data_IF_099768960795
#
_entry.id   IF_099768960795
#
_cell.length_a   1.000
_cell.length_b   1.000
_cell.length_c   1.000
_cell.angle_alpha   90.00
_cell.angle_beta   90.00
_cell.angle_gamma   90.00
#
_symmetry.space_group_name_H-M   'P 1'
#
loop_
_entity.id
_entity.type
_entity.pdbx_description
1 polymer ?
#
# COMPACT_ATOMS: atom_id res chain seq x y z
N UNK A 1 -15.22 30.97 -9.10
CA UNK A 1 -14.47 32.22 -8.30
C UNK A 1 -15.33 32.89 -7.46
N UNK A 2 -15.34 32.47 -6.01
CA UNK A 2 -16.27 33.22 -5.16
C UNK A 2 -15.59 34.34 -5.15
N UNK A 3 -16.69 35.63 -5.34
CA UNK A 3 -16.92 36.89 -5.14
C UNK A 3 -17.62 37.44 -3.92
N UNK A 4 -16.49 38.16 -2.79
CA UNK A 4 -16.72 38.72 -1.38
C UNK A 4 -18.30 39.88 -2.04
N UNK A 5 -19.19 40.13 -1.48
CA UNK A 5 -19.92 41.42 -1.17
C UNK A 5 -19.55 42.07 0.14
N UNK A 6 -18.86 43.27 0.06
CA UNK A 6 -18.73 44.23 1.42
C UNK A 6 -19.88 45.33 1.53
N UNK A 7 -20.62 45.76 2.33
CA UNK A 7 -21.42 46.99 2.77
C UNK A 7 -21.34 47.72 3.78
N UNK A 8 -20.96 49.17 3.16
CA UNK A 8 -20.62 50.58 4.13
C UNK A 8 -21.81 50.66 4.63
N UNK A 9 -21.83 51.22 5.61
CA UNK A 9 -21.03 52.51 6.68
C UNK A 9 -22.31 53.25 6.93
N UNK A 10 -21.50 54.23 8.06
CA UNK A 10 -22.09 55.78 8.08
C UNK A 10 -21.52 55.95 9.48
N UNK A 11 -20.31 57.05 9.91
CA UNK A 11 -20.15 57.73 10.85
C UNK A 11 -21.43 59.30 11.37
N UNK A 12 -21.39 60.21 12.32
CA UNK A 12 -20.26 60.93 12.31
C UNK A 12 -20.41 60.88 14.25
N UNK A 13 -19.36 61.86 14.30
CA UNK A 13 -18.81 62.04 15.72
C UNK A 13 -19.32 63.22 16.90
N UNK A 14 -19.13 63.15 18.13
CA UNK A 14 -18.89 64.43 19.19
C UNK A 14 -18.55 63.85 20.30
N UNK A 15 -18.28 64.60 21.88
CA UNK A 15 -17.05 65.54 21.74
C UNK A 15 -16.59 64.94 23.00
N UNK A 16 -14.81 65.34 23.47
CA UNK A 16 -14.58 66.18 24.11
C UNK A 16 -13.32 65.79 24.47
N UNK A 17 -12.32 66.73 24.35
CA UNK A 17 -10.91 66.72 25.35
C UNK A 17 -11.04 68.08 25.95
N UNK A 18 -10.29 68.22 26.93
CA UNK A 18 -8.56 68.88 27.34
C UNK A 18 -8.11 67.98 28.22
N UNK A 19 -6.64 67.43 27.91
CA UNK A 19 -5.84 68.11 28.41
C UNK A 19 -5.05 67.67 29.78
N UNK A 20 -3.63 67.54 29.88
CA UNK A 20 -2.65 67.85 30.87
C UNK A 20 -2.32 67.12 31.46
N UNK A 21 -0.69 66.74 31.24
CA UNK A 21 0.14 66.12 32.58
C UNK A 21 0.93 64.83 31.85
N UNK A 22 2.25 65.98 30.97
CA UNK A 22 3.66 65.60 31.46
C UNK A 22 4.39 64.34 31.71
N UNK A 23 4.90 64.06 30.74
CA UNK A 23 6.92 63.62 30.29
C UNK A 23 7.29 62.58 31.42
N UNK A 24 7.98 61.77 30.42
CA UNK A 24 9.07 61.08 30.78
C UNK A 24 9.32 59.64 32.20
N UNK A 25 9.65 59.23 32.43
CA UNK A 25 10.60 58.09 31.41
C UNK A 25 10.67 56.39 31.41
N UNK A 26 11.40 55.81 30.68
CA UNK A 26 12.47 54.74 30.83
C UNK A 26 11.80 53.08 31.70
N UNK A 27 11.65 52.35 31.47
CA UNK A 27 11.74 51.28 31.89
C UNK A 27 11.29 49.91 31.37
N UNK A 28 11.90 48.97 30.46
CA UNK A 28 11.63 47.39 29.84
C UNK A 28 10.15 47.08 29.96
N UNK A 29 9.59 46.56 28.79
CA UNK A 29 8.46 45.76 28.77
C UNK A 29 9.30 43.96 28.84
N UNK A 30 8.57 42.75 29.11
CA UNK A 30 7.16 42.52 28.99
C UNK A 30 6.38 41.74 29.60
N UNK A 31 5.25 41.21 30.01
CA UNK A 31 4.47 40.17 30.42
C UNK A 31 3.72 40.15 31.76
N UNK A 32 2.68 40.49 31.63
CA UNK A 32 1.47 40.07 32.95
C UNK A 32 0.47 39.70 32.00
N UNK A 33 0.12 38.29 32.16
CA UNK A 33 -1.10 37.75 31.63
C UNK A 33 -2.47 38.52 32.73
N UNK A 34 -3.56 38.89 32.29
CA UNK A 34 -4.49 39.71 32.94
C UNK A 34 -5.03 39.02 33.46
N UNK A 35 -4.95 39.18 35.26
CA UNK A 35 -6.21 38.79 35.87
C UNK A 35 -6.80 40.14 35.41
N UNK A 36 -8.25 39.83 35.10
CA UNK A 36 -8.97 41.26 35.57
C UNK A 36 -9.40 40.83 37.31
N UNK A 37 -8.67 41.42 37.99
CA UNK A 37 -9.77 41.88 39.47
C UNK A 37 -10.72 42.93 39.26
N UNK A 38 -11.31 42.09 39.89
CA UNK A 38 -12.43 42.88 40.40
C UNK A 38 -13.77 43.25 39.66
N UNK A 39 -14.63 41.81 39.93
CA UNK A 39 -16.22 42.05 39.25
C UNK A 39 -16.97 40.96 39.91
N UNK A 40 -17.62 40.94 41.12
CA UNK A 40 -18.38 40.51 41.16
C UNK A 40 -19.03 38.78 41.15
N UNK A 41 -19.08 37.68 41.92
CA UNK A 41 -19.53 36.68 41.97
C UNK A 41 -20.48 36.75 43.23
N UNK A 42 -21.84 36.38 43.08
CA UNK A 42 -22.30 35.60 44.16
C UNK A 42 -22.21 34.49 45.08
N UNK A 43 -21.86 34.88 46.10
CA UNK A 43 -21.82 33.83 47.44
C UNK A 43 -22.45 33.05 47.17
N UNK A 44 -22.42 31.82 46.97
CA UNK A 44 -22.96 30.51 46.92
C UNK A 44 -23.13 29.53 45.39
N UNK A 45 -21.88 29.22 44.92
CA UNK A 45 -21.62 28.17 43.52
C UNK A 45 -20.56 27.49 44.96
N UNK A 46 -20.24 26.33 45.20
CA UNK A 46 -20.00 25.23 45.39
C UNK A 46 -18.74 24.51 44.36
N UNK A 47 -17.66 25.07 44.21
CA UNK A 47 -16.85 25.41 43.60
C UNK A 47 -15.71 24.48 44.66
N UNK A 48 -15.13 23.45 44.78
CA UNK A 48 -14.16 23.76 45.78
C UNK A 48 -12.93 23.98 45.24
N UNK A 49 -12.69 25.57 45.84
CA UNK A 49 -11.43 25.81 45.58
C UNK A 49 -10.02 25.15 46.26
N UNK A 50 -10.00 23.81 45.76
CA UNK A 50 -8.68 23.50 45.85
C UNK A 50 -8.50 23.60 44.25
N UNK A 51 -7.30 24.95 43.70
CA UNK A 51 -6.28 24.81 42.81
C UNK A 51 -5.59 23.82 43.09
N UNK A 52 -4.56 23.53 42.40
CA UNK A 52 -3.79 22.92 42.04
C UNK A 52 -2.38 22.87 43.12
N UNK A 53 -1.96 23.03 43.88
CA UNK A 53 -0.30 23.27 44.41
C UNK A 53 0.67 22.95 43.67
N UNK A 54 1.75 24.14 43.22
CA UNK A 54 2.38 23.83 41.96
C UNK A 54 2.95 22.57 42.24
N UNK A 55 3.24 21.99 43.44
CA UNK A 55 4.12 20.35 43.48
C UNK A 55 2.98 19.41 42.67
N UNK A 56 1.63 19.32 42.98
CA UNK A 56 0.65 18.89 42.05
C UNK A 56 0.58 18.86 40.42
N UNK A 57 1.20 20.01 40.04
CA UNK A 57 0.89 20.50 38.78
C UNK A 57 2.05 19.63 38.34
N UNK A 58 3.59 20.14 38.82
CA UNK A 58 4.54 19.48 38.70
C UNK A 58 4.52 17.68 38.49
N UNK A 59 4.36 17.45 39.47
CA UNK A 59 4.04 15.98 39.52
C UNK A 59 3.02 15.33 38.22
N UNK A 60 2.11 16.19 38.21
CA UNK A 60 1.32 15.63 36.61
C UNK A 60 1.62 15.78 35.48
N UNK A 61 2.51 17.33 35.40
CA UNK A 61 3.12 17.19 34.18
C UNK A 61 4.44 16.29 34.03
N UNK A 62 4.59 15.80 35.24
CA UNK A 62 6.47 14.41 34.96
C UNK A 62 5.34 13.52 34.81
N UNK A 63 4.40 12.95 35.11
CA UNK A 63 4.36 12.07 34.66
C UNK A 63 3.40 11.85 33.65
N UNK A 64 2.85 12.69 33.13
CA UNK A 64 2.17 12.83 31.55
C UNK A 64 3.27 12.97 30.48
N UNK A 65 4.40 13.89 30.85
CA UNK A 65 5.86 13.12 30.15
C UNK A 65 6.43 11.83 29.75
N UNK A 66 6.24 11.10 30.93
CA UNK A 66 6.97 9.91 31.08
C UNK A 66 5.60 9.29 30.11
N UNK A 67 4.44 9.30 30.43
CA UNK A 67 3.37 8.21 29.71
C UNK A 67 3.43 8.65 28.45
N UNK A 68 3.58 9.78 27.93
CA UNK A 68 3.60 10.00 26.27
C UNK A 68 4.48 9.64 25.90
N UNK A 69 5.95 9.72 26.42
CA UNK A 69 6.86 8.90 25.65
C UNK A 69 6.76 7.36 25.79
N UNK A 70 5.96 7.03 26.75
CA UNK A 70 5.83 5.27 26.64
C UNK A 70 5.09 5.28 25.70
N UNK A 71 3.43 6.14 25.35
CA UNK A 71 3.15 5.92 24.54
C UNK A 71 3.03 6.08 23.11
N UNK A 72 4.38 6.69 22.58
CA UNK A 72 5.24 7.06 21.54
C UNK A 72 5.71 5.78 21.01
N UNK A 73 6.49 5.19 21.88
CA UNK A 73 7.12 4.23 21.69
C UNK A 73 6.50 3.19 21.25
N UNK A 74 5.61 2.72 21.67
CA UNK A 74 4.42 1.37 22.23
C UNK A 74 4.03 1.86 20.87
N UNK A 75 3.09 2.97 20.32
CA UNK A 75 2.34 3.14 19.44
C UNK A 75 3.29 2.97 17.94
N UNK A 76 4.76 3.50 17.58
CA UNK A 76 5.89 3.10 16.98
C UNK A 76 5.90 1.91 16.25
N UNK A 77 6.18 1.04 17.55
CA UNK A 77 6.51 -0.22 17.36
C UNK A 77 5.03 -1.05 16.86
N UNK A 78 4.05 -0.73 17.16
CA UNK A 78 2.82 -1.52 16.80
C UNK A 78 2.64 -0.99 15.71
N UNK A 79 2.84 0.11 15.28
CA UNK A 79 2.26 0.98 13.59
C UNK A 79 3.43 -0.05 12.56
N UNK A 80 4.66 -0.16 12.85
CA UNK A 80 5.30 -0.68 12.57
C UNK A 80 5.43 -2.22 11.91
N UNK A 81 5.12 -2.73 12.92
CA UNK A 81 4.83 -4.18 13.23
C UNK A 81 3.52 -3.95 12.31
N UNK A 82 2.76 -3.79 12.62
CA UNK A 82 1.20 -3.84 11.32
C UNK A 82 1.29 -3.51 9.99
N UNK A 83 2.56 -2.20 9.66
CA UNK A 83 2.94 -2.17 8.76
C UNK A 83 3.72 -3.40 7.86
N UNK A 84 4.21 -3.79 8.42
CA UNK A 84 5.88 -4.81 7.71
C UNK A 84 3.94 -6.44 7.06
N UNK A 85 3.09 -6.25 8.53
CA UNK A 85 1.71 -7.52 7.41
C UNK A 85 1.02 -7.13 6.94
N UNK A 86 0.83 -5.39 6.80
CA UNK A 86 0.43 -5.51 5.86
C UNK A 86 1.02 -5.31 4.56
N UNK A 87 2.48 -5.45 4.26
CA UNK A 87 2.87 -5.68 3.27
C UNK A 87 3.23 -7.01 2.71
N UNK A 88 3.17 -7.82 3.77
CA UNK A 88 3.60 -9.31 3.55
C UNK A 88 2.01 -9.78 3.11
N UNK A 89 0.62 -9.48 3.77
CA UNK A 89 -0.65 -9.39 3.18
C UNK A 89 -0.73 -9.18 1.65
N UNK A 90 -0.16 -7.72 1.13
CA UNK A 90 -0.53 -7.77 -0.32
C UNK A 90 0.98 -8.15 -0.92
N UNK A 91 1.76 -8.43 -1.00
CA UNK A 91 2.48 -9.36 -1.38
C UNK A 91 1.88 -10.99 -1.82
N UNK A 92 1.02 -10.79 -0.86
CA UNK A 92 0.62 -12.55 -1.04
C UNK A 92 -0.64 -12.50 -1.76
N UNK A 93 -1.40 -10.87 -1.71
CA UNK A 93 -2.57 -10.89 -2.74
C UNK A 93 -2.18 -10.93 -3.84
N UNK A 94 -1.29 -9.84 -4.06
CA UNK A 94 -0.92 -9.67 -5.71
C UNK A 94 -0.08 -11.25 -6.20
N UNK A 95 0.48 -12.09 -5.65
CA UNK A 95 1.00 -13.10 -6.06
C UNK A 95 -0.28 -14.11 -6.42
N UNK A 96 -1.47 -14.08 -5.54
CA UNK A 96 -2.16 -15.25 -5.91
C UNK A 96 -3.41 -14.38 -7.17
N UNK A 97 -3.29 -12.85 -7.51
CA UNK A 97 -3.90 -12.42 -8.88
C UNK A 97 -3.28 -12.48 -9.59
N UNK A 98 -2.21 -12.61 -9.70
CA UNK A 98 -0.75 -12.49 -11.01
C UNK A 98 -1.09 -14.28 -11.27
N UNK A 99 -1.54 -15.40 -10.46
CA UNK A 99 -1.94 -16.49 -10.76
C UNK A 99 -3.06 -16.74 -11.61
N UNK A 100 -4.49 -15.87 -10.92
CA UNK A 100 -5.77 -15.98 -11.75
C UNK A 100 -5.72 -15.11 -13.05
N UNK A 101 -4.58 -14.15 -13.25
CA UNK A 101 -4.81 -13.68 -14.29
C UNK A 101 -4.31 -14.46 -15.39
N UNK A 102 -2.82 -15.06 -15.01
CA UNK A 102 -2.32 -16.07 -15.83
C UNK A 102 -3.56 -17.50 -16.70
N UNK A 103 -4.43 -17.75 -14.95
CA UNK A 103 -5.00 -18.99 -15.07
C UNK A 103 -6.29 -18.32 -16.31
N UNK A 104 -6.71 -16.91 -16.73
CA UNK A 104 -7.26 -16.25 -17.27
C UNK A 104 -6.96 -16.28 -18.81
N UNK A 105 -5.79 -15.71 -18.97
CA UNK A 105 -5.23 -15.34 -19.88
C UNK A 105 -4.87 -17.25 -20.60
N UNK A 106 -4.43 -18.21 -20.10
CA UNK A 106 -4.16 -19.92 -20.72
C UNK A 106 -5.43 -20.17 -20.81
N UNK A 107 -6.47 -19.95 -20.13
CA UNK A 107 -7.99 -20.55 -20.20
C UNK A 107 -8.50 -19.81 -21.89
N UNK A 108 -8.41 -18.68 -21.97
CA UNK A 108 -8.99 -17.73 -23.48
C UNK A 108 -8.68 -18.64 -24.92
N UNK A 109 -7.29 -18.74 -24.16
CA UNK A 109 -6.63 -20.10 -25.67
C UNK A 109 -7.09 -21.29 -25.86
N UNK A 110 -7.34 -22.21 -24.37
CA UNK A 110 -8.26 -23.21 -24.69
C UNK A 110 -9.44 -23.26 -25.35
N UNK A 111 -9.99 -22.12 -25.72
CA UNK A 111 -11.64 -22.32 -25.77
C UNK A 111 -11.74 -21.43 -27.35
N UNK A 112 -10.54 -21.21 -27.88
CA UNK A 112 -10.57 -21.21 -29.50
C UNK A 112 -10.31 -21.94 -30.53
N UNK A 113 -8.79 -22.91 -29.85
CA UNK A 113 -8.24 -24.20 -30.28
C UNK A 113 -9.38 -25.41 -30.67
N UNK A 114 -10.77 -25.11 -29.53
CA UNK A 114 -11.86 -25.76 -29.76
C UNK A 114 -12.70 -25.45 -30.91
N UNK A 115 -12.70 -24.69 -31.42
CA UNK A 115 -13.55 -24.41 -32.21
C UNK A 115 -12.67 -24.24 -34.06
N UNK A 116 -11.56 -24.08 -33.50
CA UNK A 116 -10.48 -24.46 -35.09
C UNK A 116 -10.48 -26.04 -35.60
N UNK A 117 -11.74 -26.26 -35.86
CA UNK A 117 -11.98 -27.51 -36.06
C UNK A 117 -11.48 -28.45 -37.72
N UNK A 118 -10.79 -27.27 -38.31
CA UNK A 118 -10.93 -27.19 -39.80
C UNK A 118 -9.66 -26.11 -40.33
N UNK A 119 -8.21 -27.14 -40.07
CA UNK A 119 -7.43 -27.21 -41.34
C UNK A 119 -6.26 -27.64 -40.48
N UNK A 120 -5.45 -28.95 -41.20
CA UNK A 120 -4.49 -29.26 -40.89
C UNK A 120 -2.87 -28.73 -40.44
N UNK A 121 -2.90 -27.75 -39.94
CA UNK A 121 -1.73 -26.69 -39.30
C UNK A 121 -1.37 -26.71 -38.00
N UNK A 122 -2.50 -27.45 -37.14
CA UNK A 122 -2.18 -27.77 -35.66
C UNK A 122 -1.92 -29.08 -34.84
N UNK A 123 -1.01 -30.05 -36.01
CA UNK A 123 -0.31 -31.02 -35.71
C UNK A 123 1.14 -30.87 -34.54
N UNK A 124 1.37 -29.49 -34.48
CA UNK A 124 2.35 -29.08 -33.78
C UNK A 124 2.40 -28.57 -32.36
N UNK A 125 2.35 -29.02 -31.83
CA UNK A 125 2.35 -29.23 -30.26
C UNK A 125 2.43 -27.15 -30.02
N UNK A 126 1.13 -26.65 -29.53
CA UNK A 126 0.94 -25.47 -29.64
C UNK A 126 1.66 -24.75 -28.39
N UNK A 127 2.39 -25.46 -27.69
CA UNK A 127 3.19 -24.99 -26.47
C UNK A 127 4.64 -25.11 -26.81
N UNK A 128 5.67 -24.26 -26.51
CA UNK A 128 6.99 -24.27 -26.66
C UNK A 128 7.90 -23.62 -25.26
N UNK A 129 8.15 -24.53 -24.57
CA UNK A 129 8.83 -24.53 -23.13
C UNK A 129 10.47 -24.70 -23.82
N UNK A 130 10.86 -23.48 -23.34
CA UNK A 130 12.71 -23.82 -23.29
C UNK A 130 12.85 -23.29 -21.56
N UNK A 131 13.74 -24.28 -20.92
CA UNK A 131 13.83 -24.41 -19.58
C UNK A 131 15.20 -23.83 -19.19
N UNK A 132 15.68 -23.70 -20.03
CA UNK A 132 17.15 -22.38 -20.19
C UNK A 132 17.06 -21.27 -19.86
N UNK A 133 15.84 -21.18 -20.97
CA UNK A 133 15.28 -19.34 -20.86
C UNK A 133 13.82 -19.05 -19.96
N UNK A 134 13.71 -19.98 -19.00
CA UNK A 134 12.57 -20.25 -18.09
C UNK A 134 11.65 -19.30 -18.78
N UNK A 135 11.02 -19.63 -19.98
CA UNK A 135 10.17 -18.97 -21.28
C UNK A 135 9.03 -20.09 -21.74
N UNK A 136 8.48 -19.76 -22.17
CA UNK A 136 6.70 -20.67 -22.21
C UNK A 136 6.20 -19.92 -23.27
N UNK A 137 6.04 -20.14 -24.77
CA UNK A 137 5.64 -19.71 -25.71
C UNK A 137 4.32 -20.60 -26.13
N UNK A 138 3.27 -19.58 -26.59
CA UNK A 138 1.80 -20.11 -26.64
C UNK A 138 1.30 -19.14 -28.21
N UNK A 139 0.64 -20.09 -28.91
CA UNK A 139 -0.04 -19.43 -29.89
C UNK A 139 -1.72 -18.79 -29.87
N UNK A 140 -1.69 -17.78 -29.60
CA UNK A 140 -2.73 -16.96 -30.14
C UNK A 140 -4.21 -17.50 -30.68
N UNK A 141 -5.27 -17.31 -30.66
CA UNK A 141 -6.64 -17.49 -31.33
C UNK A 141 -6.16 -16.47 -32.96
N UNK A 142 -5.57 -15.54 -32.48
CA UNK A 142 -5.18 -14.34 -33.90
C UNK A 142 -3.76 -15.09 -34.48
N UNK A 143 -3.69 -15.93 -34.74
CA UNK A 143 -2.27 -16.53 -34.87
C UNK A 143 -0.88 -15.96 -34.54
N UNK A 144 -1.04 -14.60 -33.48
CA UNK A 144 0.01 -14.03 -32.94
C UNK A 144 1.12 -14.81 -32.24
N UNK A 145 1.64 -15.38 -31.53
CA UNK A 145 2.47 -16.00 -30.76
C UNK A 145 2.46 -15.19 -29.33
N UNK A 146 1.87 -15.66 -28.20
CA UNK A 146 2.64 -14.57 -27.03
C UNK A 146 3.03 -15.49 -26.10
N UNK A 147 3.98 -15.00 -24.89
CA UNK A 147 4.75 -15.94 -24.47
C UNK A 147 4.70 -15.15 -23.05
N UNK A 148 5.28 -16.27 -21.95
CA UNK A 148 5.54 -15.98 -20.69
C UNK A 148 7.13 -16.17 -20.28
N UNK A 149 7.60 -15.46 -19.42
CA UNK A 149 8.96 -15.70 -19.12
C UNK A 149 9.02 -15.49 -17.90
N UNK A 150 10.11 -15.68 -16.95
CA UNK A 150 10.67 -15.96 -15.64
C UNK A 150 12.34 -15.08 -16.05
N UNK A 151 12.24 -13.31 -15.32
CA UNK A 151 13.71 -12.94 -15.86
C UNK A 151 13.80 -11.78 -14.66
N UNK A 152 15.13 -11.96 -13.97
CA UNK A 152 15.15 -11.43 -12.60
C UNK A 152 13.84 -11.31 -11.44
N UNK A 153 13.46 -12.76 -11.60
CA UNK A 153 12.57 -12.93 -10.58
C UNK A 153 11.10 -12.12 -10.72
N UNK A 154 11.25 -11.71 -11.89
CA UNK A 154 9.67 -10.95 -12.79
C UNK A 154 9.40 -11.76 -13.50
N UNK A 155 7.77 -12.07 -13.39
CA UNK A 155 7.13 -12.65 -14.64
C UNK A 155 6.93 -11.33 -15.51
N UNK A 156 7.63 -12.11 -16.66
CA UNK A 156 7.38 -11.32 -18.01
C UNK A 156 5.95 -11.73 -18.58
N UNK A 157 5.23 -10.98 -19.56
CA UNK A 157 4.69 -11.04 -20.63
C UNK A 157 4.35 -10.61 -21.76
N UNK A 158 4.72 -11.41 -22.70
CA UNK A 158 4.87 -10.88 -24.34
C UNK A 158 3.76 -10.60 -25.25
N UNK A 159 2.89 -9.70 -25.53
CA UNK A 159 1.81 -9.13 -26.23
C UNK A 159 2.20 -9.76 -27.87
N UNK A 160 3.21 -9.34 -28.31
CA UNK A 160 3.36 -9.60 -30.21
C UNK A 160 4.48 -10.66 -30.07
N UNK A 161 4.45 -11.17 -31.34
CA UNK A 161 4.99 -12.16 -31.99
C UNK A 161 6.59 -12.10 -31.89
N UNK A 162 7.43 -13.45 -31.54
CA UNK A 162 8.78 -13.69 -31.41
C UNK A 162 9.44 -14.81 -30.34
N UNK A 163 10.23 -14.56 -30.37
CA UNK A 163 11.18 -16.10 -29.52
C UNK A 163 11.40 -15.32 -28.26
N UNK A 164 11.67 -16.04 -27.86
CA UNK A 164 12.28 -16.02 -25.82
C UNK A 164 13.30 -15.09 -25.50
N UNK A 165 14.12 -14.90 -26.82
CA UNK A 165 15.42 -14.35 -27.17
C UNK A 165 15.27 -12.36 -27.02
N UNK A 166 13.97 -12.42 -27.93
CA UNK A 166 13.45 -11.06 -28.60
C UNK A 166 13.01 -10.02 -27.60
N UNK A 167 12.85 -9.07 -27.96
CA UNK A 167 13.00 -7.40 -26.76
C UNK A 167 11.21 -7.88 -26.85
N UNK A 168 10.68 -6.47 -26.33
CA UNK A 168 9.21 -6.08 -26.06
C UNK A 168 8.54 -6.85 -25.03
N UNK A 169 9.33 -7.40 -23.76
CA UNK A 169 8.59 -7.78 -22.60
C UNK A 169 8.07 -6.99 -21.54
N UNK A 170 6.87 -7.37 -21.07
CA UNK A 170 6.64 -6.25 -20.24
C UNK A 170 6.19 -7.22 -18.72
N UNK A 171 6.70 -6.14 -17.87
CA UNK A 171 6.75 -7.01 -16.44
C UNK A 171 5.40 -7.36 -15.93
N UNK A 172 4.83 -8.03 -15.78
CA UNK A 172 3.46 -8.62 -15.10
C UNK A 172 3.36 -8.18 -13.71
N UNK A 173 4.42 -8.04 -12.86
CA UNK A 173 4.21 -7.63 -11.56
C UNK A 173 5.60 -6.87 -11.36
N UNK A 174 5.62 -6.22 -10.37
CA UNK A 174 6.91 -5.04 -9.95
C UNK A 174 7.18 -6.46 -8.84
N UNK A 175 9.20 -6.98 -9.44
CA UNK A 175 9.71 -7.61 -8.17
C UNK A 175 10.07 -7.35 -6.92
N UNK A 176 9.58 -5.95 -6.85
CA UNK A 176 9.98 -5.28 -5.46
C UNK A 176 9.18 -5.19 -4.60
N UNK A 177 8.06 -5.32 -4.87
CA UNK A 177 6.61 -5.77 -4.45
C UNK A 177 6.54 -7.63 -3.50
N UNK A 178 7.01 -8.46 -4.60
CA UNK A 178 6.62 -9.80 -4.79
C UNK A 178 7.83 -10.70 -5.60
N UNK A 179 8.72 -11.57 -5.41
CA UNK A 179 9.50 -11.66 -6.52
C UNK A 179 9.35 -13.57 -6.62
N UNK A 180 9.30 -14.04 -7.52
CA UNK A 180 9.69 -15.31 -8.04
C UNK A 180 10.49 -16.26 -8.16
N UNK A 181 10.82 -17.25 -7.50
CA UNK A 181 11.75 -18.25 -7.35
C UNK A 181 12.00 -19.17 -8.98
N UNK A 182 10.93 -19.84 -9.22
CA UNK A 182 10.89 -20.73 -9.97
C UNK A 182 9.47 -20.83 -11.00
N UNK A 183 9.55 -21.01 -11.94
CA UNK A 183 8.49 -21.45 -13.08
C UNK A 183 8.57 -22.49 -13.91
N UNK A 184 7.51 -23.58 -13.32
CA UNK A 184 7.88 -24.67 -13.98
C UNK A 184 6.56 -25.16 -14.87
N UNK A 185 7.02 -25.51 -16.09
CA UNK A 185 5.85 -25.78 -17.08
C UNK A 185 6.18 -27.28 -17.49
N UNK A 186 5.38 -28.52 -17.00
CA UNK A 186 5.67 -30.03 -17.63
C UNK A 186 4.66 -30.28 -18.06
N UNK A 187 4.42 -31.38 -19.33
CA UNK A 187 3.54 -31.68 -19.93
C UNK A 187 3.66 -33.52 -19.59
N UNK A 188 2.80 -34.13 -18.86
CA UNK A 188 2.62 -35.19 -18.83
C UNK A 188 2.20 -36.01 -19.85
N UNK A 189 2.51 -37.29 -19.91
CA UNK A 189 2.39 -38.02 -20.97
C UNK A 189 1.21 -38.61 -21.15
N UNK A 190 -0.32 -38.44 -20.21
CA UNK A 190 -1.92 -38.35 -20.09
C UNK A 190 -2.03 -37.47 -21.01
N UNK A 191 -1.13 -36.20 -21.43
CA UNK A 191 -1.72 -35.16 -22.18
C UNK A 191 -1.89 -34.01 -20.96
N UNK A 192 -1.72 -34.23 -19.45
CA UNK A 192 -2.17 -33.19 -18.70
C UNK A 192 -0.84 -32.41 -18.88
N UNK A 193 -1.77 -31.02 -18.67
CA UNK A 193 -0.33 -29.95 -18.86
C UNK A 193 -0.22 -29.18 -17.50
N UNK A 194 0.67 -28.98 -17.09
CA UNK A 194 0.61 -28.44 -15.47
C UNK A 194 1.74 -26.99 -15.59
N UNK A 195 1.29 -26.09 -14.95
CA UNK A 195 1.67 -24.85 -14.37
C UNK A 195 2.02 -24.58 -13.08
N UNK A 196 2.93 -24.31 -12.58
CA UNK A 196 3.44 -24.33 -11.39
C UNK A 196 4.67 -22.64 -11.09
N UNK A 197 4.05 -21.93 -10.52
CA UNK A 197 4.82 -20.45 -9.58
C UNK A 197 4.97 -21.13 -8.28
N UNK A 198 6.31 -20.91 -8.26
CA UNK A 198 7.03 -20.55 -7.11
C UNK A 198 7.76 -19.84 -6.39
N UNK A 199 7.33 -18.66 -5.26
CA UNK A 199 6.80 -17.33 -4.93
C UNK A 199 8.46 -17.47 -3.98
N UNK A 200 9.14 -16.11 -3.98
CA UNK A 200 10.39 -16.33 -3.06
C UNK A 200 10.13 -15.78 -1.64
N UNK A 201 8.84 -15.20 -1.14
CA UNK A 201 8.06 -15.08 0.01
C UNK A 201 8.58 -16.38 0.87
N UNK A 202 9.73 -16.27 1.76
CA UNK A 202 9.96 -16.79 3.00
C UNK A 202 10.66 -16.00 4.01
N UNK A 203 10.12 -16.34 5.19
CA UNK A 203 10.38 -15.39 6.73
C UNK A 203 10.38 -14.14 6.78
N UNK A 204 8.72 -13.65 6.86
CA UNK A 204 8.31 -13.03 8.62
C UNK A 204 6.93 -13.83 8.81
N UNK A 205 7.04 -13.87 9.94
CA UNK A 205 6.04 -14.90 10.56
C UNK A 205 5.41 -15.94 11.09
N UNK A 206 5.82 -16.59 10.18
CA UNK A 206 5.25 -18.51 9.92
C UNK A 206 6.77 -19.37 10.33
N UNK A 207 7.41 -19.25 10.61
CA UNK A 207 8.20 -20.15 10.77
C UNK A 207 8.39 -20.73 12.43
N UNK A 208 7.06 -20.84 13.36
CA UNK A 208 6.84 -21.03 14.36
C UNK A 208 6.06 -22.43 14.77
N UNK A 209 5.24 -22.60 13.67
CA UNK A 209 4.12 -23.70 14.14
C UNK A 209 3.97 -24.97 12.86
N UNK A 210 4.01 -24.39 11.60
CA UNK A 210 3.71 -25.48 10.92
C UNK A 210 4.59 -26.15 9.80
N UNK A 211 5.93 -25.55 9.60
CA UNK A 211 6.76 -26.10 8.67
C UNK A 211 6.18 -25.93 7.19
N UNK A 212 5.54 -25.35 7.01
CA UNK A 212 4.81 -25.43 5.58
C UNK A 212 5.69 -24.27 4.84
N UNK A 213 6.30 -24.71 3.83
CA UNK A 213 6.68 -23.40 2.42
C UNK A 213 5.78 -23.44 2.27
N UNK A 214 5.66 -21.72 1.56
CA UNK A 214 4.81 -21.15 1.15
C UNK A 214 4.39 -21.83 -0.02
N UNK A 215 3.05 -22.00 -0.12
CA UNK A 215 2.34 -23.16 -1.22
C UNK A 215 2.36 -21.94 -2.53
N UNK A 216 2.84 -23.10 -3.54
CA UNK A 216 2.82 -22.86 -4.92
C UNK A 216 1.79 -22.63 -5.56
N UNK A 217 1.82 -21.22 -6.20
CA UNK A 217 0.20 -21.23 -7.03
C UNK A 217 0.31 -22.90 -8.52
N UNK A 218 -0.60 -23.30 -8.68
CA UNK A 218 0.02 -24.32 -9.65
C UNK A 218 -1.83 -24.24 -10.84
N UNK A 219 -1.56 -24.61 -11.51
CA UNK A 219 -3.11 -24.61 -12.61
C UNK A 219 -2.55 -25.80 -13.51
N UNK A 220 -3.90 -26.87 -13.31
CA UNK A 220 -3.51 -28.01 -14.44
C UNK A 220 -4.54 -28.04 -15.35
N UNK A 221 -4.02 -28.21 -16.46
CA UNK A 221 -5.72 -28.78 -17.66
C UNK A 221 -5.27 -29.60 -19.03
N UNK A 222 -6.31 -29.92 -19.74
CA UNK A 222 -5.94 -30.77 -20.23
C UNK A 222 -5.79 -30.45 -21.95
N UNK A 223 -4.32 -30.63 -22.22
CA UNK A 223 -3.90 -30.43 -23.66
C UNK A 223 -4.30 -31.58 -24.49
N UNK A 224 -5.13 -30.91 -25.44
CA UNK A 224 -5.53 -31.31 -26.75
C UNK A 224 -4.18 -32.16 -27.47
N UNK A 225 -4.01 -34.09 -27.88
CA UNK A 225 -2.61 -33.86 -28.43
C UNK A 225 -3.26 -33.69 -29.99
#
# INVERSE_FOLDING_TARGET
MLKRLVVKGCFPAKGFAPANGSLRANGFLPANGFFPANGFLPANGFFPANGFSLLELLLAVAVMAVTTVAALTVHSHLWAAAWQQQQASAARQGFYALGYWLQRELQQELQVTALAMDSDVLAANPWHYDASLRCLLYLRVNGTVSGIRLRQKALQWKPEQGDCNSTGWLNLHDPALFSLQEFDFTISSSGQVQLCLWPAFERAVEREQTGQVAAPWCYSWWGRR
#
